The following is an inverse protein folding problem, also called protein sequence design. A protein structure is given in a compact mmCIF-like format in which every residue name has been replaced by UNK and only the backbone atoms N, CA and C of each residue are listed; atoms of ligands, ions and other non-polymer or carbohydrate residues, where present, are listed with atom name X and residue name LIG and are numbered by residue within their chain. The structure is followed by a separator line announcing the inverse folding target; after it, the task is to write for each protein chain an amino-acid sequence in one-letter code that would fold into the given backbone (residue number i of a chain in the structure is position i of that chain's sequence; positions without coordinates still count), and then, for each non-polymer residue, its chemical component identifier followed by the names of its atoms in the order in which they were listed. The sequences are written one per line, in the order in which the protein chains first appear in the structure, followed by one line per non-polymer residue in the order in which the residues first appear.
data_IF_939075602485
#
_entry.id   IF_939075602485
#
_cell.length_a   1.000
_cell.length_b   1.000
_cell.length_c   1.000
_cell.angle_alpha   90.00
_cell.angle_beta   90.00
_cell.angle_gamma   90.00
#
_symmetry.space_group_name_H-M   'P 1'
#
loop_
_entity.id
_entity.type
_entity.pdbx_description
1 polymer ?
#
# COMPACT_ATOMS: atom_id res chain seq x y z
N UNK A 1 -64.61 -37.90 25.52
CA UNK A 1 -64.47 -37.42 24.13
C UNK A 1 -63.46 -36.68 24.02
N UNK A 2 -62.26 -37.09 22.89
CA UNK A 2 -61.08 -36.68 22.24
C UNK A 2 -59.97 -38.38 23.38
N UNK A 3 -60.11 -38.90 22.10
CA UNK A 3 -58.83 -39.20 20.83
C UNK A 3 -57.10 -38.80 21.38
N UNK A 4 -56.51 -39.54 20.85
CA UNK A 4 -55.33 -39.48 19.78
C UNK A 4 -54.52 -40.61 20.26
N UNK A 5 -54.37 -41.26 19.32
CA UNK A 5 -53.02 -42.51 18.76
C UNK A 5 -51.61 -41.55 18.59
N UNK A 6 -50.66 -41.90 19.00
CA UNK A 6 -49.30 -41.20 18.71
C UNK A 6 -48.21 -42.59 18.07
N UNK A 7 -48.05 -42.78 17.00
CA UNK A 7 -47.66 -44.27 16.84
C UNK A 7 -46.01 -42.85 15.93
N UNK A 8 -45.19 -43.43 17.31
CA UNK A 8 -43.65 -42.70 16.61
C UNK A 8 -42.97 -43.46 15.34
N UNK A 9 -43.26 -42.67 14.95
CA UNK A 9 -42.29 -43.23 13.11
C UNK A 9 -41.16 -43.31 13.58
N UNK A 10 -40.05 -44.20 13.96
CA UNK A 10 -38.71 -44.01 13.59
C UNK A 10 -37.84 -44.14 12.00
N UNK A 11 -38.58 -43.55 11.40
CA UNK A 11 -37.70 -43.48 10.04
C UNK A 11 -36.07 -43.63 10.19
N UNK A 12 -35.13 -44.07 9.34
CA UNK A 12 -33.90 -44.11 9.47
C UNK A 12 -33.19 -42.72 9.07
N UNK A 13 -32.20 -42.62 10.21
CA UNK A 13 -31.91 -41.39 9.71
C UNK A 13 -30.98 -41.69 8.58
N UNK A 14 -31.46 -41.22 7.18
CA UNK A 14 -30.32 -41.03 6.15
C UNK A 14 -29.21 -40.78 6.57
N UNK A 15 -27.40 -41.52 6.32
CA UNK A 15 -26.35 -40.84 6.61
C UNK A 15 -26.15 -40.08 5.92
N UNK A 16 -26.00 -38.53 5.42
CA UNK A 16 -25.82 -37.96 4.54
C UNK A 16 -24.07 -37.88 4.80
N UNK A 17 -23.56 -39.14 3.34
CA UNK A 17 -21.88 -39.52 3.48
C UNK A 17 -21.79 -37.51 3.04
N UNK A 18 -20.84 -37.19 3.68
CA UNK A 18 -20.28 -35.84 3.78
C UNK A 18 -19.42 -36.25 2.04
N UNK A 19 -19.82 -35.58 1.33
CA UNK A 19 -18.59 -35.95 0.20
C UNK A 19 -17.26 -34.93 1.09
N UNK A 20 -16.66 -35.74 1.02
CA UNK A 20 -14.94 -35.30 0.92
C UNK A 20 -14.59 -34.30 -0.28
N UNK A 21 -15.00 -33.21 -0.15
CA UNK A 21 -14.21 -32.21 -0.84
C UNK A 21 -12.77 -32.39 -0.86
N UNK A 22 -12.35 -32.73 -1.71
CA UNK A 22 -11.46 -32.58 -2.51
C UNK A 22 -10.25 -31.59 -2.09
N UNK A 23 -9.08 -31.94 -1.16
CA UNK A 23 -8.22 -30.52 -0.68
C UNK A 23 -7.76 -30.09 -1.85
N UNK A 24 -8.13 -28.48 -2.05
CA UNK A 24 -7.75 -27.70 -3.06
C UNK A 24 -6.43 -28.39 -3.46
N UNK A 25 -6.20 -28.32 -4.84
CA UNK A 25 -4.79 -29.46 -5.89
C UNK A 25 -3.88 -28.02 -5.12
N UNK A 26 -2.81 -28.40 -4.50
CA UNK A 26 -1.50 -27.54 -4.42
C UNK A 26 -0.96 -26.70 -5.53
N UNK A 27 -1.03 -25.93 -5.83
CA UNK A 27 -0.44 -25.26 -7.42
C UNK A 27 0.45 -25.70 -7.56
N UNK A 28 1.21 -26.29 -9.09
CA UNK A 28 2.35 -26.95 -9.10
C UNK A 28 3.12 -25.33 -9.25
N UNK A 29 4.65 -25.72 -9.69
CA UNK A 29 5.18 -24.70 -9.51
C UNK A 29 5.16 -23.90 -10.61
N UNK A 30 5.26 -22.38 -10.82
CA UNK A 30 4.78 -21.10 -11.48
C UNK A 30 5.75 -21.54 -12.57
N UNK A 31 5.03 -21.25 -14.25
CA UNK A 31 5.29 -21.78 -15.48
C UNK A 31 6.57 -20.68 -15.90
N UNK A 32 7.11 -20.79 -16.23
CA UNK A 32 8.49 -19.36 -17.14
C UNK A 32 7.91 -18.42 -18.11
N UNK A 33 6.22 -19.09 -18.35
CA UNK A 33 5.29 -18.00 -19.51
C UNK A 33 4.97 -17.34 -18.13
N UNK A 34 4.23 -17.75 -17.35
CA UNK A 34 3.53 -17.32 -16.16
C UNK A 34 4.87 -16.55 -15.13
N UNK A 35 6.22 -17.02 -15.11
CA UNK A 35 6.65 -15.92 -14.99
C UNK A 35 7.15 -14.39 -15.42
N UNK A 36 7.55 -14.46 -16.81
CA UNK A 36 7.48 -13.34 -17.17
C UNK A 36 6.65 -12.68 -17.57
N UNK A 37 5.31 -13.13 -17.35
CA UNK A 37 3.88 -12.11 -17.47
C UNK A 37 4.11 -11.56 -16.59
N UNK A 38 4.39 -11.99 -14.65
CA UNK A 38 4.15 -11.53 -13.57
C UNK A 38 5.30 -10.30 -13.32
N UNK A 39 6.65 -10.44 -14.12
CA UNK A 39 7.86 -9.52 -13.97
C UNK A 39 7.39 -8.34 -15.39
N UNK A 40 6.92 -8.24 -16.28
CA UNK A 40 6.04 -7.22 -16.87
C UNK A 40 5.31 -6.94 -16.31
N UNK A 41 3.97 -7.10 -15.60
CA UNK A 41 3.17 -6.63 -14.92
C UNK A 41 3.31 -5.88 -13.86
N UNK A 42 4.13 -6.30 -13.08
CA UNK A 42 4.99 -6.16 -12.15
C UNK A 42 5.33 -4.38 -12.26
N UNK A 43 6.50 -4.72 -13.02
CA UNK A 43 7.42 -3.68 -13.86
C UNK A 43 6.30 -2.26 -13.57
N UNK A 44 5.47 -2.83 -14.62
CA UNK A 44 4.19 -1.50 -15.47
C UNK A 44 3.47 -1.21 -13.78
N UNK A 45 3.09 -2.28 -12.99
CA UNK A 45 2.88 -1.05 -11.80
C UNK A 45 3.70 -0.49 -10.87
N UNK A 46 5.14 -0.64 -11.25
CA UNK A 46 6.27 0.05 -10.67
C UNK A 46 5.78 1.20 -11.67
N UNK A 47 5.93 1.81 -12.57
CA UNK A 47 5.66 2.65 -13.54
C UNK A 47 4.82 3.61 -12.51
N UNK A 48 3.90 3.40 -12.50
CA UNK A 48 3.10 4.27 -11.50
C UNK A 48 3.41 4.95 -10.62
N UNK A 49 3.92 4.31 -9.79
CA UNK A 49 4.68 5.03 -8.63
C UNK A 49 5.69 5.88 -8.89
N UNK A 50 6.33 5.68 -10.34
CA UNK A 50 7.73 6.29 -10.36
C UNK A 50 7.07 7.16 -11.54
N UNK A 51 5.95 7.69 -12.34
CA UNK A 51 5.35 8.57 -13.21
C UNK A 51 4.77 9.31 -12.70
N UNK A 52 3.82 8.79 -11.76
CA UNK A 52 3.23 9.60 -11.03
C UNK A 52 3.24 10.42 -9.60
N UNK A 53 4.23 10.00 -9.24
CA UNK A 53 5.32 10.73 -8.65
C UNK A 53 5.26 12.30 -8.27
N UNK A 54 5.24 13.34 -7.70
CA UNK A 54 6.34 14.53 -7.58
C UNK A 54 7.58 14.30 -7.87
N UNK A 55 8.06 15.35 -8.69
CA UNK A 55 9.73 15.06 -8.17
C UNK A 55 10.35 15.93 -7.31
N UNK A 56 9.70 16.99 -6.80
CA UNK A 56 9.82 18.10 -5.89
C UNK A 56 9.52 17.17 -4.09
N UNK A 57 8.40 16.87 -4.22
CA UNK A 57 7.52 16.74 -3.56
C UNK A 57 8.04 15.11 -2.96
N UNK A 58 7.85 14.18 -3.84
CA UNK A 58 7.70 12.60 -3.76
C UNK A 58 6.56 12.28 -3.82
N UNK A 59 5.38 12.87 -3.50
CA UNK A 59 3.77 12.84 -3.44
C UNK A 59 3.35 12.03 -4.54
N UNK A 60 2.85 10.82 -4.24
CA UNK A 60 2.15 10.53 -5.59
C UNK A 60 0.90 10.40 -5.45
N UNK A 61 0.54 10.93 -6.91
CA UNK A 61 -0.88 10.94 -7.42
C UNK A 61 -2.06 10.11 -7.02
N UNK A 62 -3.27 10.86 -6.62
CA UNK A 62 -4.57 9.35 -6.06
C UNK A 62 -4.93 8.54 -7.26
N UNK A 63 -4.12 9.19 -8.86
CA UNK A 63 -4.82 8.40 -9.64
C UNK A 63 -4.41 8.93 -10.82
N UNK A 64 -4.17 8.13 -11.45
CA UNK A 64 -3.59 8.25 -13.29
C UNK A 64 -4.50 8.03 -14.78
N UNK A 65 -4.50 8.36 -15.57
CA UNK A 65 -5.23 8.31 -16.82
C UNK A 65 -4.98 7.17 -17.61
N UNK A 66 -5.54 5.99 -17.59
CA UNK A 66 -5.30 4.92 -18.78
C UNK A 66 -5.00 5.32 -20.13
N UNK A 67 -4.95 6.50 -21.02
CA UNK A 67 -4.25 7.20 -21.78
C UNK A 67 -3.31 7.78 -21.61
N UNK A 68 -2.57 8.14 -20.49
CA UNK A 68 -1.64 8.50 -20.27
C UNK A 68 -1.43 10.01 -19.91
N UNK A 69 -2.73 11.00 -20.35
CA UNK A 69 -2.83 12.08 -20.18
C UNK A 69 -2.87 12.32 -18.66
N UNK A 70 -2.61 14.14 -18.36
CA UNK A 70 -2.40 14.57 -17.09
C UNK A 70 -3.54 14.46 -16.06
N UNK A 71 -3.64 14.12 -14.78
CA UNK A 71 -4.73 14.63 -14.22
C UNK A 71 -4.41 15.96 -13.45
N UNK A 72 -5.49 16.76 -13.99
CA UNK A 72 -5.44 18.16 -14.15
C UNK A 72 -5.45 18.70 -12.12
N UNK A 73 -6.13 17.98 -11.38
CA UNK A 73 -6.49 18.06 -10.05
C UNK A 73 -5.26 17.92 -8.92
N UNK A 74 -3.82 17.64 -9.38
CA UNK A 74 -2.76 16.90 -8.71
C UNK A 74 -3.34 16.76 -7.26
N UNK A 75 -4.21 15.77 -6.95
CA UNK A 75 -4.64 15.10 -5.74
C UNK A 75 -3.49 14.13 -5.77
N UNK A 76 -3.36 14.22 -4.21
CA UNK A 76 -2.10 13.40 -3.77
C UNK A 76 -2.29 12.54 -2.29
N UNK A 77 -2.09 10.99 -2.45
CA UNK A 77 -2.57 10.37 -1.39
C UNK A 77 -1.41 9.60 -0.58
N UNK A 78 -1.73 9.76 0.40
CA UNK A 78 -0.65 9.55 1.61
C UNK A 78 -0.46 7.85 1.40
N UNK A 79 -1.28 7.44 1.63
CA UNK A 79 -1.00 5.85 1.58
C UNK A 79 -0.82 5.18 -0.15
N UNK A 80 -1.10 6.29 -0.92
CA UNK A 80 -0.27 5.75 -2.16
C UNK A 80 1.15 6.25 -2.33
N UNK A 81 1.74 7.31 -1.71
CA UNK A 81 2.58 7.50 -0.83
C UNK A 81 3.75 6.67 -0.74
N UNK A 82 3.07 6.01 0.69
CA UNK A 82 3.46 5.17 1.34
C UNK A 82 3.60 3.51 0.80
N UNK A 83 2.80 2.98 -0.39
CA UNK A 83 3.38 1.94 -1.39
C UNK A 83 4.58 2.06 -2.39
N UNK A 84 4.25 4.04 -2.27
CA UNK A 84 5.24 4.32 -3.50
C UNK A 84 7.04 3.88 -3.04
N UNK A 85 7.25 4.48 -1.43
CA UNK A 85 8.33 4.19 -1.03
C UNK A 85 8.51 2.87 -0.97
N UNK A 86 7.70 1.91 -0.59
CA UNK A 86 8.41 0.61 -0.74
C UNK A 86 8.09 0.00 -2.25
N UNK A 87 8.02 0.21 -3.54
CA UNK A 87 8.19 0.08 -4.82
C UNK A 87 9.37 0.69 -4.99
N UNK A 88 9.57 1.80 -4.50
CA UNK A 88 11.69 2.09 -4.58
C UNK A 88 12.02 1.24 -4.54
N UNK A 89 12.11 0.35 -3.05
CA UNK A 89 12.83 -0.42 -2.74
C UNK A 89 12.84 -1.50 -3.65
N UNK A 90 12.07 -2.39 -4.10
CA UNK A 90 11.37 -3.21 -4.73
C UNK A 90 12.42 -3.35 -6.30
N UNK A 91 11.71 -2.06 -6.90
CA UNK A 91 12.43 -1.47 -7.98
C UNK A 91 14.15 -1.80 -7.96
N UNK A 92 14.72 -0.94 -6.73
CA UNK A 92 16.23 -1.11 -7.00
C UNK A 92 16.97 -2.68 -6.99
N UNK A 93 15.70 -3.60 -6.04
CA UNK A 93 15.96 -4.68 -5.89
C UNK A 93 16.41 -5.46 -6.77
N UNK A 94 15.14 -5.35 -8.19
CA UNK A 94 15.28 -5.98 -9.03
C UNK A 94 15.55 -5.54 -10.38
N UNK A 95 16.66 -4.87 -10.06
CA UNK A 95 17.52 -3.90 -11.28
C UNK A 95 16.46 -2.50 -12.11
N UNK A 96 15.65 -2.35 -11.99
CA UNK A 96 14.67 -1.59 -12.74
C UNK A 96 15.18 -0.47 -12.73
N UNK A 97 15.56 0.16 -11.52
CA UNK A 97 16.38 1.32 -11.48
C UNK A 97 17.48 1.17 -10.86
N UNK A 98 18.68 2.08 -10.66
CA UNK A 98 19.84 2.08 -9.86
C UNK A 98 19.08 2.57 -8.52
N UNK A 99 19.91 2.17 -7.35
CA UNK A 99 19.84 2.06 -6.08
C UNK A 99 19.87 3.14 -5.81
N UNK A 100 21.29 4.00 -6.36
CA UNK A 100 21.27 5.77 -5.52
C UNK A 100 19.93 5.91 -6.72
N UNK A 101 19.05 6.19 -7.47
CA UNK A 101 17.95 6.69 -7.97
C UNK A 101 16.64 6.41 -6.87
N UNK A 102 16.92 5.07 -6.52
CA UNK A 102 15.42 4.98 -5.62
C UNK A 102 15.95 5.64 -4.40
N UNK A 103 17.25 5.81 -3.81
CA UNK A 103 17.49 6.47 -2.28
C UNK A 103 17.18 8.25 -2.86
N UNK A 104 17.80 8.31 -3.82
CA UNK A 104 17.61 9.99 -3.83
C UNK A 104 16.00 10.32 -4.09
N UNK A 105 14.80 9.68 -4.68
CA UNK A 105 13.29 9.75 -4.61
C UNK A 105 13.21 9.38 -3.06
N UNK A 106 13.30 8.21 -3.01
CA UNK A 106 12.97 8.13 -1.15
C UNK A 106 13.09 9.31 -0.59
N UNK A 107 14.17 10.08 -0.23
CA UNK A 107 15.28 11.04 0.36
C UNK A 107 14.24 12.38 -0.25
N UNK A 108 14.21 12.95 -1.03
CA UNK A 108 13.34 13.51 -1.96
C UNK A 108 11.73 13.59 -1.16
N UNK A 109 11.46 12.32 -1.00
CA UNK A 109 9.63 12.31 -0.01
C UNK A 109 10.27 12.54 0.84
N UNK A 110 10.98 11.54 1.81
CA UNK A 110 11.34 11.75 3.33
C UNK A 110 11.64 13.14 3.69
N UNK A 111 12.47 14.04 3.03
CA UNK A 111 13.03 15.32 3.45
C UNK A 111 11.31 16.13 2.96
N UNK A 112 10.81 16.36 2.50
CA UNK A 112 9.56 16.61 2.05
C UNK A 112 8.06 16.84 3.42
N UNK A 113 8.12 15.45 3.51
CA UNK A 113 6.96 15.00 4.60
C UNK A 113 7.74 15.43 6.30
N UNK A 114 9.30 15.18 5.97
CA UNK A 114 9.63 15.74 7.17
C UNK A 114 9.28 17.09 7.85
N UNK A 115 9.48 18.32 6.75
CA UNK A 115 9.78 19.64 6.98
C UNK A 115 8.46 20.20 6.42
N UNK A 116 7.75 19.93 5.39
CA UNK A 116 6.47 20.83 4.69
C UNK A 116 5.04 20.03 4.40
N UNK A 117 5.68 18.68 5.09
CA UNK A 117 3.82 18.02 4.02
C UNK A 117 2.98 18.21 5.55
N UNK A 118 1.42 18.25 5.09
CA UNK A 118 0.62 19.02 6.42
C UNK A 118 -0.12 17.82 7.08
N UNK A 119 0.42 17.92 8.25
CA UNK A 119 -0.21 17.16 9.26
C UNK A 119 -0.72 17.48 10.56
N UNK A 120 -1.50 16.80 11.81
CA UNK A 120 -1.98 17.31 12.28
C UNK A 120 -1.59 16.69 13.81
N UNK A 121 -0.49 16.70 14.94
CA UNK A 121 -0.45 15.63 15.62
C UNK A 121 0.77 14.42 15.33
N UNK A 122 1.45 15.11 14.43
CA UNK A 122 2.38 13.77 13.21
C UNK A 122 1.41 12.88 12.10
N UNK A 123 0.03 12.83 12.61
CA UNK A 123 -1.20 12.40 11.83
C UNK A 123 -1.13 13.04 10.44
N UNK A 124 -1.37 12.34 8.95
CA UNK A 124 -1.45 13.10 7.40
C UNK A 124 -3.16 12.98 7.07
N UNK A 125 -3.81 13.78 6.73
CA UNK A 125 -5.02 13.88 5.82
C UNK A 125 -5.05 12.77 5.23
N UNK A 126 -5.80 12.60 4.35
CA UNK A 126 -5.95 11.28 3.55
C UNK A 126 -5.37 11.77 1.79
N UNK A 127 -5.73 13.03 1.61
CA UNK A 127 -5.36 13.74 0.63
C UNK A 127 -4.39 15.04 0.63
N UNK A 128 -3.56 15.19 0.24
CA UNK A 128 -2.50 16.22 0.08
C UNK A 128 -2.68 16.94 -1.54
N UNK A 129 -2.07 18.11 -1.16
CA UNK A 129 -1.64 18.83 -2.67
C UNK A 129 -0.51 18.36 -3.37
N UNK A 130 -0.23 17.19 -4.48
CA UNK A 130 1.16 16.78 -5.13
C UNK A 130 2.00 17.80 -4.96
N UNK A 131 1.86 19.33 -5.38
CA UNK A 131 2.99 20.02 -5.52
C UNK A 131 3.31 20.99 -4.68
N UNK A 132 2.31 20.71 -3.37
CA UNK A 132 2.84 21.52 -2.79
C UNK A 132 2.32 21.02 -0.63
N UNK A 133 2.14 19.62 -0.62
CA UNK A 133 1.85 19.23 0.81
C UNK A 133 0.44 19.73 1.20
N UNK A 134 -0.12 20.42 0.98
CA UNK A 134 -1.29 21.04 1.98
C UNK A 134 -2.21 20.05 1.73
N UNK A 135 -3.39 20.13 3.12
CA UNK A 135 -4.69 19.56 2.80
C UNK A 135 -5.25 19.80 1.52
N UNK A 136 -5.76 18.78 0.47
CA UNK A 136 -6.82 18.78 -0.40
C UNK A 136 -8.19 18.13 -0.10
N UNK A 137 -9.06 18.30 -1.39
CA UNK A 137 -10.50 18.05 -0.98
C UNK A 137 -11.02 18.04 0.47
N UNK A 138 -10.84 18.81 1.23
CA UNK A 138 -11.45 19.11 2.90
C UNK A 138 -11.42 17.65 3.30
N UNK A 139 -10.15 16.54 3.34
CA UNK A 139 -10.32 15.11 3.50
C UNK A 139 -10.05 15.45 4.90
N UNK A 140 -10.25 13.98 5.74
CA UNK A 140 -10.28 13.67 6.90
C UNK A 140 -8.69 13.28 7.48
N UNK A 141 -8.22 13.64 8.28
CA UNK A 141 -7.24 13.15 8.94
C UNK A 141 -7.51 11.44 8.81
N UNK A 142 -6.47 10.86 8.41
CA UNK A 142 -6.48 9.32 7.81
C UNK A 142 -5.86 8.99 8.69
N UNK A 143 -6.06 7.79 10.07
CA UNK A 143 -5.37 6.84 10.72
C UNK A 143 -4.93 6.22 9.41
N UNK A 144 -5.62 5.21 9.02
CA UNK A 144 -5.13 4.27 8.42
C UNK A 144 -4.59 4.64 6.93
N UNK A 145 -4.13 5.96 6.67
CA UNK A 145 -3.60 6.21 5.21
C UNK A 145 -1.83 6.68 6.10
N UNK A 146 -2.22 7.36 6.89
CA UNK A 146 -1.12 7.35 7.79
C UNK A 146 -0.25 5.87 7.95
N UNK A 147 -0.87 5.14 9.05
CA UNK A 147 -0.24 4.20 9.36
C UNK A 147 0.59 3.49 7.75
N UNK A 148 -0.33 3.43 6.64
CA UNK A 148 0.54 2.68 5.31
C UNK A 148 1.43 3.37 4.65
N UNK A 149 1.41 4.71 5.36
CA UNK A 149 2.27 5.89 4.50
C UNK A 149 3.60 5.55 5.41
N UNK A 150 3.54 4.80 7.09
CA UNK A 150 4.57 4.86 7.58
C UNK A 150 5.11 3.85 7.57
N UNK A 151 4.21 2.52 7.16
CA UNK A 151 4.78 1.33 6.53
C UNK A 151 5.88 1.44 5.91
N UNK A 152 5.62 2.22 4.69
CA UNK A 152 6.20 2.14 3.70
C UNK A 152 7.97 3.33 3.86
N UNK A 153 7.69 4.04 5.14
CA UNK A 153 8.51 5.11 5.77
C UNK A 153 9.47 3.95 6.09
N UNK A 154 9.11 2.96 7.22
CA UNK A 154 10.35 2.01 7.80
C UNK A 154 10.74 1.19 6.99
N UNK A 155 9.88 0.57 5.33
CA UNK A 155 10.08 -0.51 4.77
C UNK A 155 11.72 0.45 4.06
N UNK A 156 11.52 1.45 3.91
CA UNK A 156 12.36 2.40 3.18
C UNK A 156 13.85 2.28 3.88
N UNK A 157 13.48 2.56 5.18
CA UNK A 157 14.65 2.46 5.97
C UNK A 157 15.38 1.25 6.43
N UNK A 158 14.28 -0.15 6.38
CA UNK A 158 14.98 -1.37 6.25
C UNK A 158 15.88 -1.74 5.02
N UNK A 159 15.54 -1.22 3.98
CA UNK A 159 15.61 -1.59 2.48
C UNK A 159 17.59 -1.18 2.38
N UNK A 160 17.07 0.05 2.49
CA UNK A 160 18.25 1.29 2.52
C UNK A 160 19.12 1.47 4.45
N UNK A 161 19.18 0.53 4.84
CA UNK A 161 20.33 0.58 5.83
C UNK A 161 21.07 1.55 6.31
N UNK A 162 22.17 1.23 5.14
CA UNK A 162 23.51 2.00 5.04
C UNK A 162 23.17 3.41 4.61
N UNK A 163 22.17 3.89 4.22
CA UNK A 163 21.81 5.17 4.13
C UNK A 163 21.45 5.88 5.81
N UNK A 164 22.30 6.41 6.50
CA UNK A 164 21.71 7.32 7.56
C UNK A 164 21.19 8.56 7.37
N UNK A 165 21.05 9.13 6.59
CA UNK A 165 19.59 10.71 6.43
C UNK A 165 18.59 9.61 6.30
N UNK A 166 18.13 8.55 5.50
CA UNK A 166 17.02 7.74 5.28
C UNK A 166 16.73 7.57 6.42
N UNK A 167 17.71 6.52 7.17
CA UNK A 167 16.92 5.74 9.23
C UNK A 167 16.97 7.32 9.85
N UNK A 168 17.58 8.19 10.01
CA UNK A 168 17.40 9.73 10.46
C UNK A 168 16.16 10.32 10.16
N UNK A 169 15.78 10.13 9.00
CA UNK A 169 14.18 11.09 8.75
C UNK A 169 13.15 9.93 9.00
N UNK A 170 13.12 8.62 8.90
CA UNK A 170 12.50 7.54 8.99
C UNK A 170 11.62 7.70 10.35
N UNK A 171 13.19 7.72 11.36
CA UNK A 171 12.19 7.50 12.64
C UNK A 171 12.39 8.46 13.22
N UNK A 172 12.74 9.76 12.86
CA UNK A 172 12.10 10.91 12.88
C UNK A 172 10.40 11.38 12.48
N UNK A 173 10.19 11.13 11.17
CA UNK A 173 8.73 10.93 10.60
C UNK A 173 7.44 10.18 11.72
N UNK A 174 8.45 8.67 12.01
CA UNK A 174 7.48 8.06 13.01
C UNK A 174 7.40 8.17 14.44
N UNK A 175 8.37 8.54 14.39
CA UNK A 175 8.32 9.01 16.80
C UNK A 175 7.40 10.63 16.29
N UNK A 176 7.40 11.59 15.65
CA UNK A 176 6.46 12.86 15.28
C UNK A 176 4.91 12.21 15.53
N UNK A 177 4.82 11.03 15.24
CA UNK A 177 3.16 10.47 15.25
C UNK A 177 2.92 10.94 16.84
N UNK A 178 1.77 11.30 17.26
CA UNK A 178 1.17 11.34 18.91
C UNK A 178 0.00 10.13 18.30
N UNK A 179 0.29 9.29 18.97
CA UNK A 179 -0.47 7.77 18.67
C UNK A 179 -1.83 8.03 19.89
N UNK A 180 -0.58 8.89 21.58
CA UNK A 180 -2.05 9.04 22.26
C UNK A 180 -2.85 10.15 22.42
N UNK A 181 -2.86 10.65 21.24
CA UNK A 181 -3.94 12.00 20.77
C UNK A 181 -5.35 11.65 19.76
N UNK A 182 -4.80 10.16 19.16
CA UNK A 182 -5.99 9.76 18.39
C UNK A 182 -7.01 9.03 19.37
#
# INVERSE_FOLDING_TARGET
MISTAGAGLFGPVSAFAAARKQAPEVPGPIKAEDRKFLEDYAHRCFLYFWEQADDHTGIVLDRARNDGSPVGNRVGSVAATGFGLTTLCIAASRGWVRSDQAQARILTTLRYFWAHAFHDHGWYYHFLDASNGKRKLASEISSVDTSWFLCGVLTAAGCFSGNREIQTLAHQIFERVEFDWM
#
